data_IF_695431776736
#
_entry.id   IF_695431776736
#
_cell.length_a   1.000
_cell.length_b   1.000
_cell.length_c   1.000
_cell.angle_alpha   90.00
_cell.angle_beta   90.00
_cell.angle_gamma   90.00
#
_symmetry.space_group_name_H-M   'P 1'
#
loop_
_entity.id
_entity.type
_entity.pdbx_description
1 polymer ?
#
# COMPACT_ATOMS: atom_id res chain seq x y z
N UNK A 1 -4.50 -9.55 12.69
CA UNK A 1 -5.59 -9.13 13.30
C UNK A 1 -6.51 -8.43 12.66
N UNK A 2 -5.96 -7.05 12.42
CA UNK A 2 -6.78 -6.14 11.72
C UNK A 2 -7.78 -6.06 10.67
N UNK A 3 -7.01 -6.60 9.56
CA UNK A 3 -7.63 -6.73 7.64
C UNK A 3 -8.57 -7.83 8.53
N UNK A 4 -8.33 -9.18 8.66
CA UNK A 4 -9.14 -10.59 8.62
C UNK A 4 -10.44 -10.97 9.78
N UNK A 5 -9.83 -10.18 11.32
CA UNK A 5 -10.44 -9.98 12.33
C UNK A 5 -11.26 -8.51 12.77
N UNK A 6 -10.77 -7.44 12.35
CA UNK A 6 -11.18 -6.43 12.50
C UNK A 6 -11.75 -5.58 11.11
N UNK A 7 -11.89 -6.20 10.34
CA UNK A 7 -12.31 -5.73 8.98
C UNK A 7 -11.24 -4.21 8.42
N UNK A 8 -10.52 -4.23 9.14
CA UNK A 8 -10.10 -3.05 8.49
C UNK A 8 -9.44 -3.12 7.08
N UNK A 9 -9.32 -2.06 6.33
CA UNK A 9 -8.30 -2.00 5.39
C UNK A 9 -6.98 -1.68 5.24
N UNK A 10 -6.20 -2.11 3.99
CA UNK A 10 -4.64 -1.71 4.17
C UNK A 10 -3.96 -1.41 3.11
N UNK A 11 -3.06 -0.43 2.92
CA UNK A 11 -2.01 -0.29 2.31
C UNK A 11 -0.63 -0.48 2.61
N UNK A 12 -0.17 -0.52 1.64
CA UNK A 12 1.40 -0.80 1.94
C UNK A 12 2.71 -0.38 1.01
N UNK A 13 3.83 -0.13 1.03
CA UNK A 13 4.87 0.27 0.42
C UNK A 13 6.23 -0.36 1.27
N UNK A 14 6.90 -0.94 0.05
CA UNK A 14 8.13 -1.24 0.70
C UNK A 14 9.18 0.21 0.70
N UNK A 15 9.98 0.94 1.56
CA UNK A 15 11.09 1.28 1.33
C UNK A 15 12.19 1.16 1.50
N UNK A 16 13.75 1.72 1.46
CA UNK A 16 15.00 1.37 1.54
C UNK A 16 15.51 1.08 0.46
N UNK A 17 14.76 1.18 -0.84
CA UNK A 17 14.84 0.95 -2.16
C UNK A 17 15.41 2.43 -2.70
N UNK A 18 15.81 2.52 -3.77
CA UNK A 18 15.77 3.59 -4.63
C UNK A 18 14.74 4.60 -4.95
N UNK A 19 13.34 3.83 -5.02
CA UNK A 19 12.29 3.94 -5.27
C UNK A 19 11.36 3.25 -4.84
N UNK A 20 9.98 3.81 -4.52
CA UNK A 20 9.59 3.54 -3.32
C UNK A 20 8.29 1.72 -4.41
N UNK A 21 8.42 0.92 -3.75
CA UNK A 21 8.01 -0.38 -4.63
C UNK A 21 6.57 -0.74 -3.28
N UNK A 22 5.69 -1.24 -4.59
CA UNK A 22 4.03 -1.62 -4.61
C UNK A 22 4.51 -3.02 -4.79
N UNK A 23 3.92 -3.83 -3.52
CA UNK A 23 3.92 -5.18 -3.35
C UNK A 23 2.33 -5.85 -3.48
N UNK A 24 2.02 -6.31 -4.71
CA UNK A 24 0.30 -7.06 -4.87
C UNK A 24 0.53 -8.41 -4.49
N UNK A 25 -1.00 -8.65 -3.76
CA UNK A 25 -1.52 -9.96 -3.13
C UNK A 25 -3.04 -10.24 -4.00
N UNK A 26 -3.29 -11.38 -4.68
CA UNK A 26 -4.13 -11.83 -4.94
C UNK A 26 -5.44 -11.56 -4.17
N UNK A 27 -5.39 -11.35 -2.56
CA UNK A 27 -6.21 -11.36 -1.87
C UNK A 27 -6.24 -9.69 -1.87
N UNK A 28 -5.45 -9.46 -2.14
CA UNK A 28 -6.14 -7.50 -2.20
C UNK A 28 -7.24 -6.85 -2.97
N UNK A 29 -7.76 -6.51 -2.27
CA UNK A 29 -9.14 -5.14 -2.52
C UNK A 29 -8.66 -4.45 -3.81
N UNK A 30 -9.64 -4.04 -4.15
CA UNK A 30 -9.56 -2.47 -5.17
C UNK A 30 -8.73 -1.40 -4.91
N UNK A 31 -9.08 -1.11 -3.85
CA UNK A 31 -9.38 -0.35 -2.87
C UNK A 31 -7.49 -0.09 -2.09
N UNK A 32 -7.50 -1.25 -1.65
CA UNK A 32 -5.90 -1.46 -1.09
C UNK A 32 -5.15 -1.19 -2.01
N UNK A 33 -5.34 -2.00 -3.31
CA UNK A 33 -3.87 -1.25 -4.11
C UNK A 33 -4.01 0.00 -4.77
N UNK A 34 -5.38 0.66 -5.09
CA UNK A 34 -5.41 2.38 -5.16
C UNK A 34 -4.77 2.94 -4.18
N UNK A 35 -5.25 2.59 -2.89
CA UNK A 35 -4.65 3.34 -1.50
C UNK A 35 -3.03 3.76 -1.33
N UNK A 36 -2.19 2.31 -1.45
CA UNK A 36 -1.21 1.76 -2.02
C UNK A 36 -0.39 2.88 -3.00
N UNK A 37 -1.15 2.54 -4.59
CA UNK A 37 -0.30 3.73 -5.51
C UNK A 37 -0.22 5.27 -4.66
N UNK A 38 -1.29 5.72 -4.06
CA UNK A 38 -1.12 6.89 -3.81
C UNK A 38 -0.26 7.24 -2.58
N UNK A 39 0.10 6.38 -1.48
CA UNK A 39 0.64 6.25 -0.63
C UNK A 39 2.46 5.96 -1.49
N UNK A 40 2.27 5.64 -2.43
CA UNK A 40 3.91 5.38 -2.99
C UNK A 40 4.08 6.39 -3.99
N UNK A 41 3.00 7.35 -4.58
CA UNK A 41 3.27 8.94 -5.52
C UNK A 41 3.42 9.56 -4.59
N UNK A 42 2.58 9.99 -3.36
CA UNK A 42 3.37 10.68 -1.96
C UNK A 42 4.69 10.92 -1.43
N UNK A 43 5.06 9.44 -1.26
CA UNK A 43 6.66 8.99 -0.72
C UNK A 43 7.64 9.24 -1.94
N UNK A 44 7.42 9.35 -3.57
CA UNK A 44 8.43 9.65 -4.20
C UNK A 44 8.25 10.82 -4.71
N UNK A 45 7.24 11.60 -4.68
CA UNK A 45 7.49 13.34 -4.10
C UNK A 45 7.04 14.09 -3.11
N UNK A 46 7.71 13.48 -1.95
CA UNK A 46 7.42 14.54 -1.17
C UNK A 46 6.94 16.10 -0.89
N UNK A 47 5.95 16.62 -1.03
CA UNK A 47 5.51 18.15 -1.50
C UNK A 47 6.24 18.72 -0.29
#
# INVERSE_FOLDING_TARGET
ALVYLGGAECAGVVLGASVPIILTSRSDSVFSRIASTALAMQLANPS
#
